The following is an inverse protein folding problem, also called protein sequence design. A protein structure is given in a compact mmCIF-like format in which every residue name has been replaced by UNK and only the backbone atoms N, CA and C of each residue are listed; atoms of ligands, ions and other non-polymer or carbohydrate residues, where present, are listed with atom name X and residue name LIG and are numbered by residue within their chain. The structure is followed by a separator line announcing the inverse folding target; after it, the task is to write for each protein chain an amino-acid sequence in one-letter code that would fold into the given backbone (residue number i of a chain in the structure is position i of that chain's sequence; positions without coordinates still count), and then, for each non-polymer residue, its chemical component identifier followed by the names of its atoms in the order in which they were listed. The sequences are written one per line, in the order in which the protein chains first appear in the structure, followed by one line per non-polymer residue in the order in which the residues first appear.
data_IF_022238285144
#
_entry.id   IF_022238285144
#
_cell.length_a   1.000
_cell.length_b   1.000
_cell.length_c   1.000
_cell.angle_alpha   90.00
_cell.angle_beta   90.00
_cell.angle_gamma   90.00
#
_symmetry.space_group_name_H-M   'P 1'
#
loop_
_entity.id
_entity.type
_entity.pdbx_description
1 polymer ?
#
# COMPACT_ATOMS: atom_id res chain seq x y z
N UNK A 1 4.72 25.92 -20.62
CA UNK A 1 3.58 25.29 -21.22
C UNK A 1 3.75 24.09 -19.78
N UNK A 2 4.66 24.19 -19.07
CA UNK A 2 5.09 23.15 -18.22
C UNK A 2 4.52 22.63 -17.21
N UNK A 3 3.56 22.77 -16.62
CA UNK A 3 2.93 22.03 -15.49
C UNK A 3 1.92 20.60 -15.39
N UNK A 4 2.05 20.53 -16.69
CA UNK A 4 1.14 19.18 -16.85
C UNK A 4 -0.20 19.35 -16.76
N UNK A 5 -1.13 18.07 -15.90
CA UNK A 5 -2.06 18.46 -15.28
C UNK A 5 -1.95 19.27 -14.45
N UNK A 6 -1.02 19.85 -13.36
CA UNK A 6 -1.42 20.56 -12.07
C UNK A 6 -1.90 22.35 -13.11
N UNK A 7 -2.98 22.66 -12.07
CA UNK A 7 -3.78 24.14 -12.49
C UNK A 7 -3.65 24.85 -11.31
N UNK A 8 -4.05 26.31 -11.30
CA UNK A 8 -3.55 27.47 -10.71
C UNK A 8 -4.78 27.00 -9.42
N UNK A 9 -6.20 26.05 -10.00
CA UNK A 9 -7.55 25.47 -9.08
C UNK A 9 -7.11 24.57 -8.35
N UNK A 10 -5.14 23.87 -7.87
CA UNK A 10 -4.88 22.80 -7.11
C UNK A 10 -4.38 23.39 -6.10
N UNK A 11 -5.08 23.78 -4.90
CA UNK A 11 -4.05 24.96 -3.84
C UNK A 11 -3.37 23.96 -2.51
N UNK A 12 -3.00 22.50 -3.03
CA UNK A 12 -2.09 22.69 -2.21
C UNK A 12 -0.76 22.03 -2.54
N UNK A 13 0.33 21.80 -1.19
CA UNK A 13 1.60 22.17 -1.68
C UNK A 13 1.75 20.47 -2.52
N UNK A 14 2.38 20.88 -3.74
CA UNK A 14 2.07 19.67 -4.85
C UNK A 14 3.56 19.03 -4.59
N UNK A 15 4.43 19.39 -4.29
CA UNK A 15 5.77 19.09 -3.22
C UNK A 15 5.74 18.08 -2.96
N UNK A 16 4.65 18.68 -1.21
CA UNK A 16 4.83 17.82 -0.52
C UNK A 16 3.73 16.57 -0.79
N UNK A 17 2.70 16.77 -1.59
CA UNK A 17 1.88 15.78 -1.76
C UNK A 17 3.10 14.83 -2.92
N UNK A 18 3.73 14.61 -3.86
CA UNK A 18 4.73 14.26 -4.33
C UNK A 18 5.25 13.09 -3.39
N UNK A 19 5.58 13.63 -2.03
CA UNK A 19 6.85 13.51 -0.96
C UNK A 19 5.99 12.39 -0.58
N UNK A 20 4.78 12.53 -0.02
CA UNK A 20 4.14 11.70 0.22
C UNK A 20 3.22 10.42 -0.35
N UNK A 21 3.05 10.92 -2.06
CA UNK A 21 2.97 9.56 -2.77
C UNK A 21 4.12 8.99 -2.73
N UNK A 22 5.23 9.19 -2.55
CA UNK A 22 6.26 8.25 -2.72
C UNK A 22 6.30 7.75 -1.76
N UNK A 23 6.28 7.80 -0.20
CA UNK A 23 5.91 7.21 0.74
C UNK A 23 4.69 6.27 0.85
N UNK A 24 3.71 6.21 -0.17
CA UNK A 24 2.65 5.48 -0.49
C UNK A 24 3.63 4.02 -0.93
N UNK A 25 4.20 4.74 -2.37
CA UNK A 25 4.79 4.27 -3.34
C UNK A 25 5.56 2.55 -2.39
N UNK A 26 6.59 3.41 -1.41
CA UNK A 26 7.47 2.57 -1.11
C UNK A 26 6.12 1.68 0.35
N UNK A 27 5.66 2.17 0.96
CA UNK A 27 4.33 1.30 1.62
C UNK A 27 4.17 0.19 0.59
N UNK A 28 3.52 0.40 0.05
CA UNK A 28 2.57 -0.66 -1.19
C UNK A 28 3.76 -1.57 -1.84
N UNK A 29 4.96 -1.12 -1.93
CA UNK A 29 5.63 -2.06 -2.43
C UNK A 29 6.29 -2.85 -1.27
N UNK A 30 6.61 -2.51 -0.44
CA UNK A 30 6.82 -2.97 1.22
C UNK A 30 6.32 -4.48 0.65
N UNK A 31 4.97 -3.89 1.45
CA UNK A 31 3.77 -4.38 1.66
C UNK A 31 3.36 -5.93 0.53
N UNK A 32 3.95 -5.59 -1.21
CA UNK A 32 3.87 -6.65 -2.26
C UNK A 32 4.98 -7.58 -2.05
N UNK A 33 6.27 -7.00 -1.41
CA UNK A 33 7.30 -7.97 -1.47
C UNK A 33 6.71 -9.04 -0.05
N UNK A 34 6.34 -8.38 0.72
CA UNK A 34 5.90 -8.85 1.64
C UNK A 34 4.96 -10.38 2.05
N UNK A 35 4.18 -9.98 1.03
CA UNK A 35 2.62 -10.60 0.63
C UNK A 35 3.40 -12.04 -0.10
N UNK A 36 4.04 -11.62 -0.98
CA UNK A 36 4.79 -12.44 -1.84
C UNK A 36 5.54 -13.56 -1.52
N UNK A 37 6.37 -12.70 -0.32
CA UNK A 37 7.44 -13.94 0.37
C UNK A 37 6.27 -14.66 1.04
N UNK A 38 5.29 -14.48 2.16
CA UNK A 38 4.41 -15.50 2.97
C UNK A 38 3.57 -16.11 1.75
N UNK A 39 3.47 -15.66 0.57
CA UNK A 39 2.81 -16.52 -0.65
C UNK A 39 3.54 -17.83 -0.60
N UNK A 40 4.78 -17.60 -1.25
CA UNK A 40 5.88 -18.75 -1.57
C UNK A 40 6.22 -19.28 -0.74
N UNK A 41 6.68 -18.82 1.22
CA UNK A 41 7.07 -20.05 1.93
C UNK A 41 5.95 -20.26 2.81
N UNK A 42 4.41 -20.20 2.78
CA UNK A 42 3.44 -20.86 3.05
C UNK A 42 3.27 -22.27 2.95
N UNK A 43 3.87 -23.01 4.38
CA UNK A 43 3.36 -24.55 4.40
C UNK A 43 2.54 -24.80 5.64
N UNK A 44 2.19 -26.26 5.23
CA UNK A 44 0.75 -27.00 6.46
C UNK A 44 -0.32 -27.65 5.71
N UNK A 45 -0.85 -27.80 6.01
CA UNK A 45 -2.21 -28.36 5.69
C UNK A 45 -3.46 -27.19 5.22
N UNK A 46 -3.47 -26.49 5.74
CA UNK A 46 -4.11 -25.14 4.92
C UNK A 46 -3.69 -23.87 4.61
N UNK A 47 -2.62 -24.11 3.86
CA UNK A 47 -1.67 -23.65 2.75
C UNK A 47 -2.13 -23.27 1.46
N UNK A 48 -3.06 -23.61 1.11
CA UNK A 48 -3.95 -23.62 -0.26
C UNK A 48 -4.47 -22.29 -0.55
N UNK A 49 -5.74 -21.87 0.43
CA UNK A 49 -6.21 -21.01 0.90
C UNK A 49 -5.30 -19.83 1.45
N UNK A 50 -4.56 -19.90 2.24
CA UNK A 50 -4.05 -18.71 2.72
C UNK A 50 -3.01 -18.28 1.59
N UNK A 51 -2.36 -19.10 1.24
CA UNK A 51 -1.10 -18.79 -0.05
C UNK A 51 -2.08 -17.98 -1.31
N UNK A 52 -3.24 -18.59 -1.28
CA UNK A 52 -4.02 -18.06 -2.79
C UNK A 52 -4.62 -16.30 -2.53
N UNK A 53 -5.22 -16.39 -0.88
CA UNK A 53 -5.31 -15.07 -0.61
C UNK A 53 -3.93 -14.14 -0.83
N UNK A 54 -2.62 -14.22 0.16
CA UNK A 54 -1.59 -13.75 0.17
C UNK A 54 -0.99 -13.39 -1.29
N UNK A 55 -1.04 -14.20 -2.16
CA UNK A 55 -0.83 -13.72 -3.93
C UNK A 55 -1.91 -12.74 -4.19
N UNK A 56 -3.30 -12.97 -4.36
CA UNK A 56 -3.82 -12.03 -4.69
C UNK A 56 -3.47 -10.43 -4.42
N UNK A 57 -3.15 -10.59 -2.43
CA UNK A 57 -3.26 -9.40 -1.72
C UNK A 57 -1.66 -8.53 -2.80
N UNK A 58 -0.73 -9.64 -3.17
CA UNK A 58 0.52 -8.95 -3.21
C UNK A 58 0.18 -8.80 -4.97
N UNK A 59 -0.77 -8.98 -5.67
CA UNK A 59 -1.24 -8.18 -7.24
C UNK A 59 -1.41 -6.99 -6.39
N UNK A 60 -2.95 -6.91 -5.86
CA UNK A 60 -3.22 -5.83 -5.68
C UNK A 60 -2.15 -4.41 -5.08
N UNK A 61 -1.12 -4.61 -4.27
CA UNK A 61 -0.31 -3.62 -3.64
C UNK A 61 0.52 -3.75 -4.50
N UNK A 62 0.90 -3.97 -5.34
CA UNK A 62 1.68 -3.47 -6.55
C UNK A 62 1.05 -2.72 -7.60
N UNK A 63 -0.13 -3.21 -7.50
CA UNK A 63 -0.81 -2.10 -8.36
C UNK A 63 -1.14 -1.07 -8.04
N UNK A 64 -1.85 -1.21 -6.85
CA UNK A 64 -1.96 0.69 -6.25
C UNK A 64 -0.66 1.50 -5.63
N UNK A 65 0.56 0.39 -5.28
CA UNK A 65 2.40 1.43 -5.91
C UNK A 65 2.06 1.74 -7.01
N UNK A 66 1.76 0.88 -8.31
CA UNK A 66 1.81 1.56 -9.33
C UNK A 66 1.11 2.68 -9.94
N UNK A 67 -0.30 2.86 -9.41
CA UNK A 67 -1.46 4.29 -9.76
C UNK A 67 -0.37 5.26 -8.12
N UNK A 68 -0.15 5.08 -7.13
CA UNK A 68 0.68 6.04 -6.67
C UNK A 68 1.42 6.49 -7.53
N UNK A 69 2.22 5.88 -7.96
CA UNK A 69 3.91 6.08 -9.02
C UNK A 69 3.11 7.20 -10.20
N UNK A 70 2.25 6.31 -10.97
CA UNK A 70 1.53 7.10 -11.91
C UNK A 70 1.15 8.58 -11.78
N UNK A 71 0.18 8.65 -10.24
CA UNK A 71 -0.14 9.98 -10.05
C UNK A 71 1.39 10.98 -9.34
N UNK A 72 2.13 10.59 -8.83
CA UNK A 72 3.61 10.81 -8.57
C UNK A 72 4.04 11.65 -10.29
N UNK A 73 3.87 10.80 -10.95
CA UNK A 73 4.11 11.33 -12.63
C UNK A 73 3.53 12.56 -13.17
N UNK A 74 2.36 12.38 -13.17
CA UNK A 74 1.53 13.42 -13.53
C UNK A 74 1.20 14.78 -12.18
N UNK A 75 1.91 14.53 -11.43
CA UNK A 75 2.41 15.79 -10.71
C UNK A 75 3.51 16.90 -11.27
N UNK A 76 4.52 15.88 -12.01
CA UNK A 76 5.58 16.49 -12.16
C UNK A 76 6.62 16.02 -11.53
N UNK A 77 6.61 15.10 -10.36
CA UNK A 77 7.70 14.29 -9.89
C UNK A 77 8.45 13.16 -10.35
N UNK A 78 9.35 12.83 -9.60
CA UNK A 78 9.89 11.14 -10.14
C UNK A 78 9.47 10.36 -8.95
N UNK A 79 8.65 9.31 -10.02
CA UNK A 79 8.14 7.78 -8.86
C UNK A 79 9.33 7.87 -8.08
N UNK A 80 9.59 6.77 -6.94
CA UNK A 80 10.80 6.41 -6.44
C UNK A 80 10.57 4.96 -5.42
N UNK A 81 11.29 4.16 -6.53
CA UNK A 81 11.06 3.24 -6.50
C UNK A 81 12.37 2.06 -5.82
N UNK A 82 13.28 3.17 -5.65
CA UNK A 82 14.77 2.68 -5.51
C UNK A 82 14.64 1.50 -4.26
N UNK A 83 15.22 0.64 -4.59
CA UNK A 83 15.35 -0.38 -3.54
C UNK A 83 15.94 -0.10 -2.34
N UNK A 84 17.25 0.65 -1.89
CA UNK A 84 17.74 1.03 -0.97
C UNK A 84 17.13 1.64 -0.40
N UNK A 85 15.94 2.70 -0.81
CA UNK A 85 15.35 3.02 0.33
C UNK A 85 13.91 3.15 0.48
N UNK A 86 13.04 2.40 0.08
CA UNK A 86 11.76 1.77 0.65
C UNK A 86 11.71 1.72 1.67
N UNK A 87 12.24 0.69 2.60
CA UNK A 87 11.99 0.85 4.08
C UNK A 87 11.99 1.55 5.10
N UNK A 88 13.02 2.44 4.59
CA UNK A 88 13.06 3.97 5.33
C UNK A 88 12.00 5.34 5.06
N UNK A 89 11.37 4.67 3.88
CA UNK A 89 10.36 6.08 3.38
C UNK A 89 8.75 4.90 3.60
N UNK A 90 8.56 3.57 4.08
CA UNK A 90 7.39 2.75 3.79
C UNK A 90 7.01 2.84 5.63
N UNK A 91 5.65 2.79 5.63
CA UNK A 91 4.82 3.27 6.74
C UNK A 91 4.64 1.67 7.76
N UNK A 92 4.88 0.70 6.56
CA UNK A 92 5.21 -0.72 7.72
C UNK A 92 6.56 -1.06 7.42
N UNK A 93 6.56 -2.56 7.91
CA UNK A 93 7.65 -3.24 8.25
C UNK A 93 7.53 -4.33 7.60
N UNK A 94 8.97 -4.36 6.84
CA UNK A 94 9.40 -5.82 5.64
C UNK A 94 9.36 -6.98 6.85
N UNK A 95 8.69 -7.71 7.42
CA UNK A 95 8.14 -8.62 7.97
C UNK A 95 8.35 -10.31 8.11
N UNK A 96 9.24 -10.81 8.11
CA UNK A 96 9.49 -12.28 7.75
C UNK A 96 8.57 -13.56 8.62
N UNK A 97 7.85 -14.44 8.91
CA UNK A 97 8.02 -15.49 9.91
C UNK A 97 8.32 -16.52 9.65
N UNK A 98 8.62 -17.88 10.78
CA UNK A 98 8.36 -19.24 10.08
C UNK A 98 7.78 -19.80 9.22
N UNK A 99 8.30 -20.49 7.88
CA UNK A 99 7.42 -21.11 6.92
C UNK A 99 6.17 -21.79 7.09
N UNK A 100 6.12 -22.70 8.52
CA UNK A 100 5.14 -23.55 9.41
C UNK A 100 3.80 -22.75 10.07
N UNK A 101 4.30 -21.45 10.38
CA UNK A 101 3.09 -20.31 11.05
C UNK A 101 2.16 -19.38 10.18
N UNK A 102 1.63 -20.06 9.91
CA UNK A 102 0.07 -19.34 9.08
C UNK A 102 -0.14 -18.53 9.71
N UNK A 103 -1.00 -18.82 10.96
CA UNK A 103 -1.44 -17.77 11.76
C UNK A 103 -0.34 -16.42 12.19
N UNK A 104 0.76 -17.01 12.41
CA UNK A 104 1.56 -15.53 12.17
C UNK A 104 1.80 -14.51 11.48
N UNK A 105 1.60 -15.18 10.10
CA UNK A 105 1.94 -15.07 8.82
C UNK A 105 0.68 -13.70 8.52
N UNK A 106 -0.82 -14.19 9.15
CA UNK A 106 -2.04 -13.96 8.80
C UNK A 106 -1.75 -12.46 9.83
N UNK A 107 -1.41 -12.26 11.04
CA UNK A 107 -1.48 -11.36 12.10
C UNK A 107 -0.53 -10.54 11.51
N UNK A 108 0.63 -10.67 11.01
CA UNK A 108 1.91 -9.69 10.71
C UNK A 108 0.98 -9.42 9.47
N UNK A 109 0.54 -9.73 8.66
CA UNK A 109 -0.18 -9.13 7.57
C UNK A 109 -1.35 -8.35 7.89
N UNK A 110 -2.34 -8.70 8.92
CA UNK A 110 -3.50 -7.79 9.35
C UNK A 110 -2.78 -6.55 10.16
N UNK A 111 -1.66 -6.45 10.79
CA UNK A 111 -1.05 -5.39 11.48
C UNK A 111 -0.71 -4.39 10.70
N UNK A 112 -0.01 -5.06 9.46
CA UNK A 112 0.54 -4.13 8.50
C UNK A 112 -0.78 -2.95 7.94
N UNK A 113 -1.78 -4.19 7.50
CA UNK A 113 -3.10 -3.33 6.78
C UNK A 113 -3.59 -2.76 7.53
N UNK A 114 -3.95 -2.75 9.14
CA UNK A 114 -4.58 -1.51 9.75
C UNK A 114 -3.55 -0.18 10.11
N UNK A 115 -2.25 -0.52 9.78
CA UNK A 115 -0.76 0.93 9.71
C UNK A 115 -1.40 1.34 8.18
N UNK A 116 -1.83 0.62 7.20
CA UNK A 116 -1.49 1.47 5.71
C UNK A 116 -3.62 2.63 5.88
N UNK A 117 -4.11 1.61 6.12
CA UNK A 117 -5.61 1.85 6.55
C UNK A 117 -5.21 3.64 7.43
N UNK A 118 -4.74 3.48 8.52
CA UNK A 118 -4.88 4.81 9.48
C UNK A 118 -3.94 5.50 8.57
N UNK A 119 -3.00 5.22 8.19
CA UNK A 119 -2.21 6.02 7.43
C UNK A 119 -2.91 6.87 6.37
N UNK A 120 -3.28 6.33 5.50
CA UNK A 120 -4.23 6.38 4.24
C UNK A 120 -5.58 7.37 4.94
N UNK A 121 -6.01 7.18 5.60
CA UNK A 121 -7.35 8.19 6.15
C UNK A 121 -6.24 9.13 6.44
N UNK A 122 -5.38 9.66 7.48
CA UNK A 122 -4.86 10.76 7.55
C UNK A 122 -4.59 11.18 6.63
N UNK A 123 -3.56 10.41 5.48
CA UNK A 123 -3.53 11.26 3.65
C UNK A 123 -5.00 11.89 3.14
N UNK A 124 -6.10 11.44 3.49
CA UNK A 124 -7.18 11.61 2.85
C UNK A 124 -7.59 12.69 3.01
N UNK A 125 -7.18 12.79 4.48
CA UNK A 125 -7.96 13.92 5.20
C UNK A 125 -7.67 15.33 5.24
N UNK A 126 -6.13 15.42 4.61
CA UNK A 126 -4.80 15.98 4.75
C UNK A 126 -5.08 17.07 3.25
N UNK A 127 -5.63 15.52 2.30
CA UNK A 127 -5.78 16.51 1.20
C UNK A 127 -7.03 17.05 1.15
N UNK A 128 -8.20 16.55 1.50
CA UNK A 128 -9.25 16.95 1.68
C UNK A 128 -9.63 17.47 0.35
N UNK A 129 -10.37 19.09 0.05
CA UNK A 129 -10.78 19.82 -1.29
C UNK A 129 -9.23 20.27 -2.36
N UNK A 130 -8.14 20.18 -1.96
CA UNK A 130 -7.03 20.75 -2.16
C UNK A 130 -6.69 20.13 -3.43
N UNK A 131 -6.69 18.75 -3.85
CA UNK A 131 -6.21 17.73 -4.66
C UNK A 131 -7.16 16.51 -4.94
N UNK A 132 -8.76 16.75 -5.67
CA UNK A 132 -10.32 15.95 -5.79
C UNK A 132 -9.25 14.23 -6.49
N UNK A 133 -8.67 14.76 -7.13
CA UNK A 133 -8.49 13.85 -8.17
C UNK A 133 -7.30 12.55 -7.29
N UNK A 134 -5.93 13.22 -6.59
CA UNK A 134 -5.51 12.34 -5.42
C UNK A 134 -5.82 11.70 -3.67
N UNK A 135 -7.10 12.47 -3.62
CA UNK A 135 -8.32 11.82 -2.88
C UNK A 135 -8.66 10.80 -3.38
N UNK A 136 -9.58 10.91 -4.47
CA UNK A 136 -10.12 10.05 -4.80
C UNK A 136 -9.17 8.61 -5.57
N UNK A 137 -8.09 8.54 -5.56
CA UNK A 137 -7.16 7.27 -6.10
C UNK A 137 -6.91 7.25 -4.30
N UNK A 138 -6.85 8.17 -3.73
CA UNK A 138 -5.88 7.45 -2.30
C UNK A 138 -7.13 6.33 -1.63
N UNK A 139 -8.66 7.06 -1.73
CA UNK A 139 -10.39 6.25 -1.36
C UNK A 139 -10.28 4.86 -1.95
N UNK A 140 -9.85 5.00 -3.32
CA UNK A 140 -9.83 3.70 -4.15
C UNK A 140 -8.81 2.80 -3.36
N UNK A 141 -7.52 3.17 -3.02
CA UNK A 141 -6.88 2.13 -2.54
C UNK A 141 -6.95 1.75 -1.24
N UNK A 142 -7.43 2.84 -0.11
CA UNK A 142 -8.25 2.70 1.13
C UNK A 142 -9.51 1.50 1.15
N UNK A 143 -10.08 1.47 0.09
CA UNK A 143 -11.40 0.51 -0.12
C UNK A 143 -10.62 -1.09 -0.22
N UNK A 144 -9.58 -0.61 -0.51
CA UNK A 144 -8.83 -2.41 -0.90
C UNK A 144 -8.49 -3.01 0.00
N UNK A 145 -7.82 -2.01 0.71
CA UNK A 145 -7.07 -2.18 2.30
C UNK A 145 -8.03 -2.50 3.25
N UNK A 146 -9.25 -1.88 3.40
CA UNK A 146 -10.25 -2.31 4.23
C UNK A 146 -10.68 -3.55 3.68
N UNK A 147 -11.18 -4.15 2.54
CA UNK A 147 -11.11 -5.50 1.88
C UNK A 147 -10.25 -6.74 2.61
N UNK A 148 -8.80 -6.22 1.73
CA UNK A 148 -7.52 -7.19 2.94
C UNK A 148 -7.72 -7.61 4.29
N UNK A 149 -8.04 -6.59 4.99
CA UNK A 149 -8.28 -6.57 6.26
C UNK A 149 -9.28 -7.24 6.54
N UNK A 150 -10.01 -7.13 6.12
CA UNK A 150 -11.62 -8.51 6.38
C UNK A 150 -10.89 -9.84 6.47
N UNK A 151 -10.55 -10.10 4.99
CA UNK A 151 -10.16 -11.43 4.24
C UNK A 151 -9.44 -11.73 5.72
N UNK A 152 -8.21 -10.95 5.98
CA UNK A 152 -7.22 -11.36 6.59
C UNK A 152 -7.88 -11.69 8.37
N UNK A 153 -9.04 -11.22 8.37
CA UNK A 153 -10.04 -11.07 10.12
C UNK A 153 -10.71 -12.48 9.59
N UNK A 154 -11.24 -12.84 8.83
CA UNK A 154 -12.10 -13.96 8.06
C UNK A 154 -11.47 -15.18 8.49
N UNK A 155 -9.90 -15.16 7.86
CA UNK A 155 -8.75 -16.15 7.70
C UNK A 155 -8.14 -16.81 9.12
N UNK A 156 -8.17 -15.69 10.28
CA UNK A 156 -7.93 -15.74 11.22
C UNK A 156 -9.37 -16.61 12.26
N UNK A 157 -10.61 -16.13 11.78
CA UNK A 157 -11.76 -16.52 12.60
C UNK A 157 -12.24 -15.26 13.93
N UNK A 158 -12.00 -14.28 13.71
CA UNK A 158 -12.32 -13.78 14.59
C UNK A 158 -13.40 -12.91 14.33
#
# INVERSE_FOLDING_TARGET
MDAGAVTSGNTIDVKRLIDVLNEVVATEVVCYLRYTQHAIAATGIDRAQVAAEFTEHAAEELQHGKWAAERVSQLGGEPDFDPTTLAQRSHTEYVTVEDADLNRMLQENLVAERIVITSYQEIIRWIGDADPTTRRLMEKILEQEEEHADDLNDLLGN
#
